data_IF_610499211702
#
_entry.id   IF_610499211702
#
_cell.length_a   1.000
_cell.length_b   1.000
_cell.length_c   1.000
_cell.angle_alpha   90.00
_cell.angle_beta   90.00
_cell.angle_gamma   90.00
#
_symmetry.space_group_name_H-M   'P 1'
#
loop_
_entity.id
_entity.type
_entity.pdbx_description
1 polymer ?
#
# COMPACT_ATOMS: atom_id res chain seq x y z
N UNK A 1 4.72 -0.44 31.29
CA UNK A 1 6.19 -0.84 30.93
C UNK A 1 6.49 -1.59 29.67
N UNK A 2 7.42 -0.57 29.02
CA UNK A 2 7.98 -1.35 27.42
C UNK A 2 8.71 -2.17 27.63
N UNK A 3 8.29 -3.33 26.88
CA UNK A 3 8.78 -4.53 27.20
C UNK A 3 9.93 -4.42 26.41
N UNK A 4 10.26 -3.54 26.22
CA UNK A 4 12.01 -3.64 25.33
C UNK A 4 11.68 -4.51 23.65
N UNK A 5 10.79 -5.01 23.00
CA UNK A 5 10.11 -5.43 21.98
C UNK A 5 10.68 -4.70 20.93
N UNK A 6 11.02 -5.99 19.59
CA UNK A 6 11.44 -4.61 18.42
C UNK A 6 10.61 -5.75 17.17
N UNK A 7 10.01 -5.27 16.37
CA UNK A 7 9.33 -6.09 15.24
C UNK A 7 10.06 -6.61 14.26
N UNK A 8 9.72 -8.30 14.36
CA UNK A 8 10.42 -8.60 13.06
C UNK A 8 9.71 -8.89 11.92
N UNK A 9 7.84 -8.40 12.07
CA UNK A 9 7.15 -7.98 11.25
C UNK A 9 6.61 -6.86 11.46
N UNK A 10 6.46 -6.21 10.13
CA UNK A 10 5.24 -5.21 10.46
C UNK A 10 3.79 -5.11 8.96
N UNK A 11 3.15 -5.55 9.40
CA UNK A 11 1.87 -5.81 8.39
C UNK A 11 0.55 -4.35 8.32
N UNK A 12 0.27 -4.37 6.98
CA UNK A 12 -1.24 -3.43 7.07
C UNK A 12 -1.69 -4.07 5.88
N UNK A 13 -2.93 -3.18 5.94
CA UNK A 13 -3.65 -3.45 4.29
C UNK A 13 -3.06 -2.13 3.86
N UNK A 14 -3.54 -2.12 2.52
CA UNK A 14 -3.05 -1.53 1.47
C UNK A 14 -4.51 -0.80 0.15
N UNK A 15 -5.23 -0.03 0.87
CA UNK A 15 -5.85 0.77 0.16
C UNK A 15 -5.46 1.78 -0.98
N UNK A 16 -4.92 2.88 -0.42
CA UNK A 16 -4.31 3.86 -1.08
C UNK A 16 -3.14 3.53 -0.77
N UNK A 17 -2.37 2.89 0.29
CA UNK A 17 -1.21 2.77 0.94
C UNK A 17 -1.15 3.61 2.64
N UNK A 18 -1.77 4.69 3.13
CA UNK A 18 -1.22 5.86 3.62
C UNK A 18 -1.32 5.07 4.97
N UNK A 19 -1.80 3.94 5.62
CA UNK A 19 -1.71 3.81 6.80
C UNK A 19 -1.06 2.58 6.88
N UNK A 20 -0.55 1.74 5.60
CA UNK A 20 0.40 0.99 5.46
C UNK A 20 2.07 1.81 5.53
N UNK A 21 2.12 2.63 4.91
CA UNK A 21 3.33 3.91 5.09
C UNK A 21 3.44 4.70 6.61
N UNK A 22 2.39 4.89 6.84
CA UNK A 22 2.62 5.60 8.24
C UNK A 22 2.74 4.51 9.45
N UNK A 23 2.60 3.33 9.23
CA UNK A 23 3.46 2.63 10.13
C UNK A 23 4.71 1.83 9.85
N UNK A 24 4.93 1.47 8.90
CA UNK A 24 5.57 0.82 8.18
C UNK A 24 7.25 1.68 8.20
N UNK A 25 6.81 3.00 7.79
CA UNK A 25 8.41 3.67 7.26
C UNK A 25 9.38 4.14 8.40
N UNK A 26 9.04 4.44 9.54
CA UNK A 26 9.77 4.09 10.80
C UNK A 26 10.71 2.70 10.86
N UNK A 27 9.99 1.66 10.49
CA UNK A 27 10.42 0.41 10.70
C UNK A 27 11.76 -0.02 9.59
N UNK A 28 10.91 0.38 8.55
CA UNK A 28 11.83 0.20 6.69
C UNK A 28 12.85 1.60 6.98
N UNK A 29 13.05 2.73 7.93
CA UNK A 29 13.97 3.33 8.05
C UNK A 29 15.12 2.41 8.57
N UNK A 30 14.83 1.71 9.91
CA UNK A 30 15.43 1.00 10.77
C UNK A 30 16.73 -0.08 9.72
N UNK A 31 15.46 -0.77 9.38
CA UNK A 31 15.69 -1.79 7.88
C UNK A 31 17.27 -1.72 7.08
N UNK A 32 16.59 -0.09 6.40
CA UNK A 32 17.43 0.70 5.68
C UNK A 32 18.63 1.08 5.96
N UNK A 33 18.56 1.25 7.00
CA UNK A 33 20.19 2.45 7.58
C UNK A 33 20.40 1.62 8.90
N UNK A 34 19.84 1.30 9.49
CA UNK A 34 20.90 0.29 10.87
C UNK A 34 20.52 -1.09 10.80
N UNK A 35 20.50 -1.95 9.65
CA UNK A 35 20.65 -3.67 9.54
C UNK A 35 19.45 -4.04 10.61
N UNK A 36 18.47 -3.78 10.59
CA UNK A 36 17.69 -4.19 11.63
C UNK A 36 16.95 -5.30 10.23
N UNK A 37 16.98 -6.53 10.95
CA UNK A 37 16.16 -7.86 9.85
C UNK A 37 14.53 -7.58 10.04
N UNK A 38 14.05 -6.84 9.37
CA UNK A 38 12.18 -6.38 9.18
C UNK A 38 11.79 -7.00 8.33
N UNK A 39 10.66 -7.72 8.52
CA UNK A 39 9.99 -8.13 7.00
C UNK A 39 8.38 -7.22 7.04
N UNK A 40 8.66 -5.99 6.07
CA UNK A 40 7.48 -5.37 5.71
C UNK A 40 6.10 -5.83 4.45
N UNK A 41 4.92 -6.07 5.14
CA UNK A 41 4.05 -6.44 4.13
C UNK A 41 3.03 -5.70 3.79
N UNK A 42 2.67 -5.10 3.00
CA UNK A 42 1.51 -4.84 2.56
C UNK A 42 0.24 -5.93 2.37
N UNK A 43 -1.21 -5.40 2.58
CA UNK A 43 -1.85 -6.94 2.17
C UNK A 43 -3.17 -5.82 1.17
N UNK A 44 -3.12 -6.59 -0.25
CA UNK A 44 -4.64 -5.85 -1.02
C UNK A 44 -5.58 -7.24 -1.27
N UNK A 45 -6.60 -6.73 -1.65
CA UNK A 45 -7.53 -7.83 -2.37
C UNK A 45 -7.38 -8.19 -3.70
N UNK A 46 -7.99 -9.61 -3.67
CA UNK A 46 -7.13 -10.09 -4.99
C UNK A 46 -8.74 -9.84 -6.22
N UNK A 47 -9.68 -8.77 -5.49
CA UNK A 47 -10.37 -8.56 -6.39
C UNK A 47 -10.04 -6.92 -7.01
N UNK A 48 -9.50 -6.32 -6.22
CA UNK A 48 -8.32 -5.11 -6.75
C UNK A 48 -6.91 -4.92 -6.10
N UNK A 49 -6.40 -6.13 -6.92
CA UNK A 49 -4.91 -6.16 -7.17
C UNK A 49 -3.57 -5.30 -7.56
N UNK A 50 -3.56 -4.55 -7.36
CA UNK A 50 -2.80 -2.82 -8.05
C UNK A 50 -1.24 -3.43 -7.29
N UNK A 51 -1.19 -4.11 -6.59
CA UNK A 51 0.35 -3.90 -5.85
C UNK A 51 0.90 -5.24 -6.70
N UNK A 52 -0.01 -6.52 -6.69
CA UNK A 52 0.34 -7.61 -7.31
C UNK A 52 0.10 -8.06 -8.65
N UNK A 53 -1.16 -7.33 -9.49
CA UNK A 53 -1.28 -7.03 -10.99
C UNK A 53 -1.17 -5.87 -11.52
N UNK A 54 -0.81 -4.82 -10.76
CA UNK A 54 -0.80 -3.32 -11.70
C UNK A 54 0.02 -3.39 -12.06
N UNK A 55 -0.12 -2.34 -13.09
CA UNK A 55 1.31 -1.73 -13.88
C UNK A 55 2.03 -0.48 -13.05
N UNK A 56 3.47 -0.64 -12.65
CA UNK A 56 4.14 1.07 -12.10
C UNK A 56 4.30 2.08 -13.55
N UNK A 57 3.50 2.63 -13.51
CA UNK A 57 3.42 3.89 -14.36
C UNK A 57 2.59 5.23 -14.03
N UNK A 58 2.73 6.05 -15.19
CA UNK A 58 2.26 8.07 -14.50
C UNK A 58 -0.02 7.50 -15.00
N UNK A 59 -0.36 7.98 -13.52
CA UNK A 59 -1.82 7.76 -13.81
C UNK A 59 -2.09 8.98 -13.09
N UNK A 60 -3.98 9.34 -12.96
CA UNK A 60 -4.19 10.25 -11.80
C UNK A 60 -4.52 9.57 -10.65
N UNK A 61 -4.38 10.08 -9.53
CA UNK A 61 -4.89 10.12 -8.14
C UNK A 61 -6.18 9.99 -7.83
N UNK A 62 -6.65 10.27 -8.63
CA UNK A 62 -8.21 10.17 -8.56
C UNK A 62 -9.10 10.17 -9.86
N UNK A 63 -10.15 9.50 -9.83
CA UNK A 63 -10.66 8.96 -10.89
C UNK A 63 -11.73 10.23 -11.85
N UNK A 64 -11.71 11.54 -11.44
CA UNK A 64 -12.12 12.41 -11.93
C UNK A 64 -10.80 13.14 -13.01
N UNK A 65 -9.34 12.63 -12.71
CA UNK A 65 -8.79 13.22 -13.39
C UNK A 65 -8.03 14.49 -13.01
N UNK A 66 -8.42 14.86 -11.54
CA UNK A 66 -8.28 16.42 -11.29
C UNK A 66 -6.77 16.70 -10.19
N UNK A 67 -6.21 15.83 -9.86
CA UNK A 67 -4.57 15.44 -9.41
C UNK A 67 -3.49 15.37 -10.46
N UNK A 68 -2.27 15.93 -10.79
CA UNK A 68 -1.30 15.42 -11.39
C UNK A 68 -0.87 14.33 -11.54
N UNK A 69 -0.28 13.75 -12.88
CA UNK A 69 0.03 12.39 -12.92
C UNK A 69 1.13 11.86 -11.86
N UNK A 70 0.69 10.55 -10.98
CA UNK A 70 1.59 10.57 -9.94
C UNK A 70 2.05 8.82 -10.71
N UNK A 71 3.45 9.15 -10.07
CA UNK A 71 4.15 7.26 -10.56
C UNK A 71 4.06 6.58 -9.58
N UNK A 72 3.10 5.30 -10.06
CA UNK A 72 2.49 4.84 -9.26
C UNK A 72 1.73 3.02 -10.00
N UNK A 73 2.02 1.77 -9.30
CA UNK A 73 0.59 0.70 -9.37
C UNK A 73 -0.31 1.19 -9.61
N UNK A 74 -0.87 0.98 -10.84
CA UNK A 74 -2.23 1.27 -10.96
C UNK A 74 -3.12 0.24 -11.60
N UNK A 75 -4.47 0.14 -11.55
CA UNK A 75 -5.14 -0.78 -12.44
C UNK A 75 -5.85 0.55 -13.45
N UNK A 76 -5.56 1.24 -13.51
CA UNK A 76 -6.68 2.17 -14.05
C UNK A 76 -7.37 3.26 -13.02
N UNK A 77 -7.14 4.83 -13.57
CA UNK A 77 -7.97 5.29 -12.54
C UNK A 77 -9.41 5.49 -12.95
N UNK A 78 -10.11 5.00 -13.84
CA UNK A 78 -11.28 4.59 -13.78
C UNK A 78 -11.30 3.32 -13.78
N UNK A 79 -11.00 1.82 -13.20
CA UNK A 79 -10.91 1.08 -12.72
C UNK A 79 -12.33 0.76 -11.40
N UNK A 80 -13.55 0.09 -11.86
CA UNK A 80 -14.30 -0.69 -10.96
C UNK A 80 -14.13 -1.82 -10.58
N UNK A 81 -14.20 -2.36 -9.10
CA UNK A 81 -14.23 -3.33 -8.49
C UNK A 81 -15.78 -3.95 -9.17
N UNK A 82 -15.42 -5.39 -8.80
CA UNK A 82 -16.93 -6.21 -9.16
C UNK A 82 -18.04 -5.61 -8.51
N UNK A 83 -19.21 -5.66 -8.51
CA UNK A 83 -20.24 -5.14 -7.75
C UNK A 83 -20.58 -6.11 -6.68
N UNK A 84 -20.42 -7.15 -6.45
CA UNK A 84 -20.08 -8.08 -5.30
C UNK A 84 -18.64 -7.47 -4.26
N UNK A 85 -18.10 -6.74 -4.38
CA UNK A 85 -16.84 -6.78 -3.59
C UNK A 85 -17.54 -5.79 -2.80
N UNK A 86 -17.23 -6.26 -1.40
CA UNK A 86 -17.52 -5.19 0.15
C UNK A 86 -16.14 -5.26 0.90
N UNK A 87 -15.19 -5.60 0.37
CA UNK A 87 -14.08 -5.53 1.42
C UNK A 87 -13.56 -4.31 1.53
N UNK A 88 -13.98 -3.00 0.93
CA UNK A 88 -12.86 -1.79 1.25
C UNK A 88 -12.32 -1.62 0.11
N UNK A 89 -11.05 -1.01 0.32
CA UNK A 89 -9.84 -1.08 -0.39
C UNK A 89 -10.01 -1.06 -2.09
N UNK A 90 -11.00 -0.18 -2.18
CA UNK A 90 -11.51 0.10 -3.76
C UNK A 90 -10.34 0.90 -4.73
N UNK A 91 -8.95 1.51 -4.30
CA UNK A 91 -8.69 3.48 -4.40
C UNK A 91 -7.75 2.47 -5.79
#
# INVERSE_FOLDING_TARGET
EMAGEYPDVVIACFGGGSNFSGISFPFLRHKLKENKNIRVIAAEPASCPKLTRGVFQYDFGDEAGYTPLLPMFTLGHNFAPSNIHAGGLRY
#
